data_IF_045747288826
#
_entry.id   IF_045747288826
#
_cell.length_a   1.000
_cell.length_b   1.000
_cell.length_c   1.000
_cell.angle_alpha   90.00
_cell.angle_beta   90.00
_cell.angle_gamma   90.00
#
_symmetry.space_group_name_H-M   'P 1'
#
loop_
_entity.id
_entity.type
_entity.pdbx_description
1 polymer ?
2 polymer ?
#
loop_
_entity_poly.entity_id
_entity_poly.type
_entity_poly.pdbx_seq_one_letter_code
_entity_poly.pdbx_strand_id
2 'polyribonucleotide' 'GGCAGGUAGCUCAGUUGGUAGAGCACUGGACUGAAAAUCCAGGUGUCGGCGGUUCGAUUCCGCCCCUGCCACC' ?
#
# COMPACT_ATOMS: atom_id res chain seq x y z
N UNK A 1 -27.94 -9.93 -13.57
CA UNK A 1 -28.66 -11.18 -13.35
C UNK A 1 -28.83 -11.44 -11.85
N UNK A 2 -28.03 -10.74 -11.04
CA UNK A 2 -28.08 -10.89 -9.60
C UNK A 2 -29.45 -10.48 -9.05
N UNK A 3 -30.02 -9.43 -9.63
CA UNK A 3 -31.32 -8.94 -9.22
C UNK A 3 -32.43 -9.93 -9.57
N UNK A 4 -32.22 -10.69 -10.65
CA UNK A 4 -33.17 -11.71 -11.07
C UNK A 4 -33.21 -12.85 -10.07
N UNK A 5 -32.04 -13.32 -9.66
CA UNK A 5 -31.93 -14.36 -8.65
C UNK A 5 -32.47 -13.87 -7.32
N UNK A 6 -32.19 -12.62 -7.00
CA UNK A 6 -32.70 -12.00 -5.78
C UNK A 6 -34.23 -11.89 -5.82
N UNK A 7 -34.77 -11.80 -7.03
CA UNK A 7 -36.22 -11.73 -7.21
C UNK A 7 -36.85 -13.11 -7.08
N UNK A 8 -36.22 -14.12 -7.64
CA UNK A 8 -36.72 -15.49 -7.58
C UNK A 8 -36.74 -16.01 -6.15
N UNK A 9 -35.68 -15.72 -5.41
CA UNK A 9 -35.57 -16.15 -4.02
C UNK A 9 -36.31 -15.18 -3.09
N UNK A 10 -36.73 -14.05 -3.64
CA UNK A 10 -37.43 -13.04 -2.86
C UNK A 10 -36.54 -12.40 -1.82
N UNK A 11 -35.29 -12.14 -2.20
CA UNK A 11 -34.32 -11.55 -1.28
C UNK A 11 -33.91 -10.15 -1.72
N UNK A 12 -33.05 -9.52 -0.93
CA UNK A 12 -32.55 -8.18 -1.24
C UNK A 12 -31.03 -8.14 -1.13
N UNK A 13 -30.37 -7.89 -2.25
CA UNK A 13 -28.91 -7.83 -2.28
C UNK A 13 -28.43 -6.41 -2.56
N UNK A 14 -27.30 -6.03 -1.96
CA UNK A 14 -26.78 -4.68 -2.13
C UNK A 14 -25.26 -4.66 -2.28
N UNK A 15 -24.79 -3.96 -3.30
CA UNK A 15 -23.37 -3.63 -3.39
C UNK A 15 -23.03 -2.74 -2.19
N UNK A 16 -22.00 -3.11 -1.45
CA UNK A 16 -21.76 -2.49 -0.16
C UNK A 16 -20.30 -2.11 0.05
N UNK A 17 -20.06 -1.22 1.01
CA UNK A 17 -18.72 -0.89 1.45
C UNK A 17 -17.96 0.06 0.54
N UNK A 18 -16.64 0.06 0.70
CA UNK A 18 -15.75 0.93 -0.06
C UNK A 18 -15.93 0.85 -1.56
N UNK A 19 -16.38 -0.30 -2.04
CA UNK A 19 -16.68 -0.48 -3.45
C UNK A 19 -17.61 0.63 -3.92
N UNK A 20 -18.72 0.78 -3.21
CA UNK A 20 -19.68 1.86 -3.47
C UNK A 20 -18.96 3.20 -3.49
N UNK A 21 -18.13 3.43 -2.48
CA UNK A 21 -17.33 4.65 -2.42
C UNK A 21 -16.53 4.80 -3.70
N UNK A 22 -15.83 3.74 -4.07
CA UNK A 22 -15.00 3.76 -5.27
C UNK A 22 -15.84 3.92 -6.54
N UNK A 23 -17.11 3.51 -6.46
CA UNK A 23 -18.03 3.71 -7.57
C UNK A 23 -18.37 5.20 -7.67
N UNK A 24 -18.52 5.84 -6.52
CA UNK A 24 -18.83 7.27 -6.50
C UNK A 24 -17.59 8.12 -6.74
N UNK A 25 -16.42 7.48 -6.62
CA UNK A 25 -15.16 8.16 -6.90
C UNK A 25 -14.72 7.92 -8.34
N UNK A 26 -15.57 7.24 -9.11
CA UNK A 26 -15.28 6.97 -10.51
C UNK A 26 -14.17 5.96 -10.68
N UNK A 27 -13.99 5.11 -9.68
CA UNK A 27 -12.94 4.09 -9.70
C UNK A 27 -13.53 2.70 -9.94
N UNK A 28 -13.04 2.03 -10.97
CA UNK A 28 -13.50 0.69 -11.30
C UNK A 28 -12.67 -0.37 -10.60
N UNK A 29 -13.33 -1.26 -9.87
CA UNK A 29 -12.64 -2.34 -9.16
C UNK A 29 -13.15 -3.70 -9.59
N UNK A 30 -12.30 -4.71 -9.49
CA UNK A 30 -12.67 -6.07 -9.89
C UNK A 30 -13.13 -6.89 -8.68
N UNK A 31 -13.17 -6.27 -7.52
CA UNK A 31 -13.64 -6.94 -6.31
C UNK A 31 -14.91 -6.27 -5.78
N UNK A 32 -15.98 -7.04 -5.70
CA UNK A 32 -17.26 -6.51 -5.26
C UNK A 32 -17.78 -7.23 -4.01
N UNK A 33 -18.23 -6.44 -3.02
CA UNK A 33 -18.79 -6.99 -1.79
C UNK A 33 -20.30 -6.78 -1.75
N UNK A 34 -21.02 -7.82 -1.36
CA UNK A 34 -22.48 -7.77 -1.31
C UNK A 34 -23.02 -8.03 0.09
N UNK A 35 -24.15 -7.39 0.41
CA UNK A 35 -24.88 -7.66 1.63
C UNK A 35 -26.28 -8.12 1.27
N UNK A 36 -26.64 -9.32 1.70
CA UNK A 36 -27.91 -9.92 1.34
C UNK A 36 -28.81 -10.14 2.56
N UNK A 37 -30.03 -9.60 2.50
CA UNK A 37 -31.03 -9.89 3.51
C UNK A 37 -31.61 -11.27 3.20
N UNK A 38 -31.46 -12.19 4.15
CA UNK A 38 -31.74 -13.58 3.88
C UNK A 38 -30.41 -14.30 3.64
N UNK A 39 -30.48 -15.52 3.11
CA UNK A 39 -29.27 -16.30 2.90
C UNK A 39 -28.47 -15.85 1.68
N UNK A 40 -27.23 -15.44 1.92
CA UNK A 40 -26.33 -15.02 0.85
C UNK A 40 -25.68 -16.21 0.16
N UNK A 41 -25.48 -17.29 0.91
CA UNK A 41 -24.80 -18.48 0.41
C UNK A 41 -25.53 -19.09 -0.78
N UNK A 42 -26.85 -19.26 -0.64
CA UNK A 42 -27.67 -19.82 -1.72
C UNK A 42 -27.63 -18.93 -2.96
N UNK A 43 -27.60 -17.62 -2.74
CA UNK A 43 -27.55 -16.66 -3.83
C UNK A 43 -26.24 -16.79 -4.59
N UNK A 44 -25.15 -16.88 -3.85
CA UNK A 44 -23.82 -16.99 -4.44
C UNK A 44 -23.63 -18.32 -5.17
N UNK A 45 -24.17 -19.39 -4.59
CA UNK A 45 -24.07 -20.71 -5.19
C UNK A 45 -24.91 -20.81 -6.45
N UNK A 46 -26.11 -20.22 -6.41
CA UNK A 46 -26.98 -20.21 -7.58
C UNK A 46 -26.38 -19.37 -8.70
N UNK A 47 -25.81 -18.23 -8.33
CA UNK A 47 -25.15 -17.36 -9.30
C UNK A 47 -23.95 -18.05 -9.92
N UNK A 48 -23.21 -18.79 -9.10
CA UNK A 48 -22.04 -19.51 -9.59
C UNK A 48 -22.42 -20.69 -10.46
N UNK A 49 -23.58 -21.28 -10.19
CA UNK A 49 -24.06 -22.43 -10.96
C UNK A 49 -24.57 -21.98 -12.32
N UNK A 50 -25.31 -20.87 -12.33
CA UNK A 50 -25.87 -20.34 -13.58
C UNK A 50 -24.77 -19.86 -14.51
N UNK A 51 -23.66 -19.38 -13.94
CA UNK A 51 -22.52 -18.96 -14.73
C UNK A 51 -21.52 -20.09 -14.88
N UNK A 52 -21.81 -21.21 -14.23
CA UNK A 52 -21.00 -22.41 -14.33
C UNK A 52 -19.57 -22.25 -13.82
N UNK A 53 -19.42 -21.51 -12.73
CA UNK A 53 -18.12 -21.30 -12.13
C UNK A 53 -18.04 -21.89 -10.73
N UNK A 54 -16.83 -22.22 -10.30
CA UNK A 54 -16.62 -22.80 -8.97
C UNK A 54 -17.01 -21.83 -7.86
N UNK A 55 -17.70 -22.36 -6.85
CA UNK A 55 -18.13 -21.55 -5.72
C UNK A 55 -17.36 -21.95 -4.45
N UNK A 56 -17.06 -20.97 -3.61
CA UNK A 56 -16.33 -21.21 -2.38
C UNK A 56 -17.15 -20.76 -1.17
N UNK A 57 -17.98 -21.68 -0.64
CA UNK A 57 -18.86 -21.42 0.50
C UNK A 57 -18.12 -21.38 1.85
N UNK A 58 -18.54 -20.45 2.70
CA UNK A 58 -18.03 -20.33 4.06
C UNK A 58 -19.20 -20.13 5.02
N UNK A 59 -19.77 -21.26 5.50
CA UNK A 59 -20.96 -21.28 6.37
C UNK A 59 -20.75 -20.60 7.72
N UNK A 60 -19.59 -20.81 8.34
CA UNK A 60 -19.32 -20.25 9.67
C UNK A 60 -19.25 -18.73 9.61
N UNK A 61 -18.66 -18.20 8.55
CA UNK A 61 -18.63 -16.76 8.34
C UNK A 61 -19.97 -16.28 7.77
N UNK A 62 -20.63 -17.19 7.04
CA UNK A 62 -21.89 -16.87 6.40
C UNK A 62 -21.66 -16.12 5.10
N UNK A 63 -20.47 -16.28 4.54
CA UNK A 63 -20.10 -15.58 3.32
C UNK A 63 -19.66 -16.58 2.25
N UNK A 64 -19.66 -16.15 1.00
CA UNK A 64 -19.24 -17.03 -0.10
C UNK A 64 -18.47 -16.26 -1.16
N UNK A 65 -17.39 -16.87 -1.66
CA UNK A 65 -16.55 -16.21 -2.66
C UNK A 65 -16.61 -16.94 -4.00
N UNK A 66 -16.83 -16.18 -5.07
CA UNK A 66 -16.86 -16.76 -6.41
C UNK A 66 -16.23 -15.79 -7.41
N UNK A 67 -15.45 -16.31 -8.35
CA UNK A 67 -14.77 -15.47 -9.32
C UNK A 67 -15.34 -15.64 -10.72
N UNK A 68 -15.92 -14.55 -11.23
CA UNK A 68 -16.46 -14.53 -12.59
C UNK A 68 -15.59 -13.61 -13.46
N UNK A 69 -14.85 -14.21 -14.39
CA UNK A 69 -13.91 -13.46 -15.20
C UNK A 69 -12.85 -12.80 -14.35
N UNK A 70 -12.64 -11.50 -14.54
CA UNK A 70 -11.72 -10.75 -13.70
C UNK A 70 -12.40 -10.31 -12.41
N UNK A 71 -13.73 -10.38 -12.39
CA UNK A 71 -14.50 -9.93 -11.24
C UNK A 71 -14.43 -10.92 -10.09
N UNK A 72 -14.03 -10.43 -8.93
CA UNK A 72 -14.00 -11.25 -7.72
C UNK A 72 -15.18 -10.87 -6.83
N UNK A 73 -16.14 -11.78 -6.71
CA UNK A 73 -17.38 -11.50 -6.00
C UNK A 73 -17.43 -12.15 -4.64
N UNK A 74 -17.78 -11.36 -3.63
CA UNK A 74 -17.96 -11.86 -2.27
C UNK A 74 -19.36 -11.53 -1.76
N UNK A 75 -20.15 -12.56 -1.52
CA UNK A 75 -21.50 -12.38 -0.98
C UNK A 75 -21.51 -12.59 0.53
N UNK A 76 -22.09 -11.63 1.25
CA UNK A 76 -22.13 -11.70 2.71
C UNK A 76 -23.56 -11.58 3.23
N UNK A 77 -23.84 -12.28 4.32
CA UNK A 77 -25.14 -12.22 4.96
C UNK A 77 -25.18 -11.06 5.95
N UNK A 78 -26.27 -10.31 5.95
CA UNK A 78 -26.41 -9.16 6.83
C UNK A 78 -26.39 -9.58 8.30
N UNK A 79 -25.50 -8.93 9.06
CA UNK A 79 -25.35 -9.24 10.49
C UNK A 79 -25.18 -7.97 11.31
N UNK A 80 -25.65 -8.00 12.55
CA UNK A 80 -25.63 -6.81 13.40
C UNK A 80 -24.37 -6.71 14.25
N UNK A 81 -23.55 -7.76 14.26
CA UNK A 81 -22.32 -7.76 15.04
C UNK A 81 -21.12 -8.21 14.23
N UNK A 82 -19.93 -7.89 14.72
CA UNK A 82 -18.69 -8.26 14.04
C UNK A 82 -18.37 -9.74 14.25
N UNK A 93 -32.05 -13.28 15.47
CA UNK A 93 -32.89 -12.35 14.73
C UNK A 93 -32.24 -11.94 13.41
N UNK A 94 -33.06 -11.75 12.36
CA UNK A 94 -32.57 -11.29 11.06
C UNK A 94 -32.08 -9.84 11.12
N UNK A 95 -30.99 -9.55 10.44
CA UNK A 95 -30.41 -8.23 10.44
C UNK A 95 -30.76 -7.46 9.16
N UNK A 96 -31.34 -6.28 9.32
CA UNK A 96 -31.65 -5.42 8.19
C UNK A 96 -30.38 -4.81 7.62
N UNK A 97 -30.46 -4.33 6.39
CA UNK A 97 -29.34 -3.66 5.73
C UNK A 97 -28.78 -2.53 6.58
N UNK A 98 -29.67 -1.76 7.19
CA UNK A 98 -29.28 -0.64 8.03
C UNK A 98 -28.45 -1.10 9.23
N UNK A 99 -28.80 -2.24 9.80
CA UNK A 99 -28.06 -2.81 10.91
C UNK A 99 -26.66 -3.23 10.49
N UNK A 100 -26.52 -3.67 9.24
CA UNK A 100 -25.23 -4.10 8.72
C UNK A 100 -24.38 -2.89 8.35
N UNK A 101 -25.03 -1.79 8.01
CA UNK A 101 -24.34 -0.56 7.62
C UNK A 101 -23.87 0.25 8.82
N UNK A 102 -24.47 0.00 9.98
CA UNK A 102 -24.23 0.82 11.16
C UNK A 102 -23.00 0.37 11.95
N UNK A 103 -22.51 -0.82 11.65
CA UNK A 103 -21.33 -1.36 12.33
C UNK A 103 -20.04 -0.96 11.62
N UNK A 104 -20.20 -0.32 10.46
CA UNK A 104 -19.06 0.09 9.65
C UNK A 104 -18.35 1.30 10.24
N UNK A 105 -17.11 1.51 9.82
CA UNK A 105 -16.24 2.52 10.43
C UNK A 105 -16.62 3.95 10.03
N UNK A 106 -16.48 4.28 8.74
CA UNK A 106 -16.64 5.65 8.29
C UNK A 106 -17.89 5.85 7.43
N UNK A 107 -18.43 7.06 7.47
CA UNK A 107 -19.66 7.39 6.75
C UNK A 107 -19.56 7.13 5.25
N UNK A 108 -18.38 7.40 4.68
CA UNK A 108 -18.15 7.19 3.26
C UNK A 108 -18.12 5.71 2.91
N UNK A 109 -17.84 4.87 3.90
CA UNK A 109 -17.84 3.42 3.73
C UNK A 109 -19.16 2.80 4.15
N UNK A 110 -20.08 3.63 4.63
CA UNK A 110 -21.32 3.14 5.23
C UNK A 110 -22.51 3.10 4.27
N UNK A 111 -22.29 3.47 3.01
CA UNK A 111 -23.39 3.51 2.05
C UNK A 111 -23.56 2.19 1.31
N UNK A 112 -24.61 2.11 0.49
CA UNK A 112 -24.91 0.90 -0.28
C UNK A 112 -25.73 1.22 -1.52
N UNK A 113 -25.62 0.36 -2.53
CA UNK A 113 -26.42 0.51 -3.75
C UNK A 113 -27.20 -0.78 -4.02
N UNK A 114 -28.50 -0.65 -4.28
CA UNK A 114 -29.35 -1.82 -4.47
C UNK A 114 -29.24 -2.42 -5.87
N UNK A 115 -28.96 -3.72 -5.93
CA UNK A 115 -28.91 -4.44 -7.20
C UNK A 115 -30.24 -5.13 -7.49
N UNK A 116 -31.22 -4.90 -6.62
CA UNK A 116 -32.57 -5.41 -6.84
C UNK A 116 -33.20 -4.70 -8.03
N UNK A 117 -33.91 -5.46 -8.86
CA UNK A 117 -34.35 -4.97 -10.18
C UNK A 117 -35.23 -3.72 -10.15
N UNK A 118 -36.10 -3.60 -9.16
CA UNK A 118 -37.05 -2.50 -9.12
C UNK A 118 -36.40 -1.16 -8.74
N UNK A 119 -35.60 -1.17 -7.68
CA UNK A 119 -34.94 0.03 -7.19
C UNK A 119 -33.52 0.18 -7.75
N UNK A 120 -33.19 -0.67 -8.72
CA UNK A 120 -31.83 -0.74 -9.28
C UNK A 120 -31.30 0.64 -9.69
N UNK A 121 -30.09 0.94 -9.23
CA UNK A 121 -29.44 2.20 -9.53
C UNK A 121 -29.57 3.23 -8.41
N UNK A 122 -30.38 2.91 -7.41
CA UNK A 122 -30.62 3.83 -6.30
C UNK A 122 -29.58 3.66 -5.19
N UNK A 123 -29.05 4.79 -4.73
CA UNK A 123 -28.09 4.80 -3.63
C UNK A 123 -28.80 4.93 -2.28
N UNK A 124 -28.50 4.02 -1.37
CA UNK A 124 -29.09 4.05 -0.04
C UNK A 124 -28.12 4.59 0.99
N UNK A 125 -28.37 5.82 1.45
CA UNK A 125 -27.50 6.44 2.44
C UNK A 125 -28.30 6.81 3.70
N UNK A 126 -28.03 6.09 4.79
CA UNK A 126 -28.70 6.36 6.06
C UNK A 126 -28.05 7.50 6.86
N UNK A 127 -26.72 7.49 6.92
CA UNK A 127 -25.99 8.32 7.86
C UNK A 127 -25.49 9.63 7.26
N UNK A 128 -25.80 9.86 5.99
CA UNK A 128 -25.38 11.08 5.32
C UNK A 128 -23.94 10.99 4.84
N UNK A 129 -23.50 9.78 4.49
CA UNK A 129 -22.16 9.57 4.00
C UNK A 129 -21.92 10.24 2.66
N UNK A 130 -23.00 10.45 1.91
CA UNK A 130 -22.93 11.13 0.62
C UNK A 130 -22.51 12.58 0.81
N UNK A 131 -23.02 13.21 1.85
CA UNK A 131 -22.67 14.58 2.19
C UNK A 131 -21.21 14.67 2.60
N UNK A 132 -20.77 13.71 3.41
CA UNK A 132 -19.39 13.68 3.89
C UNK A 132 -18.42 13.40 2.73
N UNK A 133 -18.90 12.68 1.73
CA UNK A 133 -18.12 12.43 0.53
C UNK A 133 -18.08 13.69 -0.32
N UNK A 134 -19.17 14.45 -0.27
CA UNK A 134 -19.28 15.72 -0.99
C UNK A 134 -18.42 16.79 -0.34
N UNK A 135 -18.42 16.82 0.99
CA UNK A 135 -17.68 17.84 1.73
C UNK A 135 -16.27 17.38 2.09
N UNK A 136 -15.89 16.20 1.59
CA UNK A 136 -14.57 15.62 1.83
C UNK A 136 -14.31 15.43 3.32
N UNK A 137 -15.26 14.78 4.00
CA UNK A 137 -15.19 14.61 5.45
C UNK A 137 -15.09 13.15 5.87
N UNK A 138 -14.09 12.85 6.70
CA UNK A 138 -13.98 11.53 7.31
C UNK A 138 -14.64 11.56 8.67
N UNK A 139 -15.74 10.82 8.81
CA UNK A 139 -16.54 10.87 10.03
C UNK A 139 -16.94 9.49 10.51
N UNK A 140 -16.79 9.25 11.81
CA UNK A 140 -17.24 8.01 12.43
C UNK A 140 -18.74 8.03 12.66
N UNK A 141 -19.36 6.86 12.68
CA UNK A 141 -20.79 6.77 12.92
C UNK A 141 -21.13 7.01 14.38
N UNK A 142 -20.36 6.37 15.26
CA UNK A 142 -20.55 6.52 16.70
C UNK A 142 -19.22 6.84 17.37
N UNK A 143 -19.27 7.61 18.47
CA UNK A 143 -18.06 8.01 19.19
C UNK A 143 -17.28 6.84 19.79
N UNK A 144 -17.93 5.69 19.90
CA UNK A 144 -17.30 4.51 20.50
C UNK A 144 -16.50 3.72 19.45
N UNK A 145 -16.46 4.25 18.24
CA UNK A 145 -15.83 3.57 17.10
C UNK A 145 -14.39 3.12 17.35
N UNK A 146 -13.50 4.09 17.57
CA UNK A 146 -12.07 3.79 17.72
C UNK A 146 -11.78 2.88 18.91
N UNK A 147 -12.62 2.94 19.94
CA UNK A 147 -12.45 2.09 21.12
C UNK A 147 -12.68 0.62 20.77
N UNK A 148 -13.68 0.37 19.93
CA UNK A 148 -13.99 -0.99 19.48
C UNK A 148 -12.84 -1.57 18.64
N UNK A 149 -12.46 -0.84 17.60
CA UNK A 149 -11.40 -1.28 16.71
C UNK A 149 -10.32 -0.21 16.60
N UNK A 150 -9.29 -0.31 17.46
CA UNK A 150 -8.17 0.65 17.52
C UNK A 150 -7.46 0.82 16.18
N UNK A 151 -7.36 -0.27 15.41
CA UNK A 151 -6.67 -0.25 14.12
C UNK A 151 -7.22 0.83 13.20
N UNK A 152 -8.51 1.09 13.29
CA UNK A 152 -9.20 2.10 12.48
C UNK A 152 -8.52 3.47 12.58
N UNK A 153 -7.86 3.72 13.71
CA UNK A 153 -7.05 4.93 13.90
C UNK A 153 -6.17 5.15 12.68
N UNK A 154 -5.31 4.16 12.42
CA UNK A 154 -4.48 4.18 11.21
C UNK A 154 -5.35 4.34 9.98
N UNK A 155 -6.37 3.48 9.87
CA UNK A 155 -7.20 3.40 8.67
C UNK A 155 -7.71 4.77 8.23
N UNK A 156 -8.35 5.48 9.16
CA UNK A 156 -8.85 6.83 8.88
C UNK A 156 -7.75 7.68 8.27
N UNK A 157 -6.62 7.75 8.97
CA UNK A 157 -5.49 8.52 8.50
C UNK A 157 -5.12 8.08 7.09
N UNK A 158 -5.01 6.77 6.91
CA UNK A 158 -4.68 6.20 5.61
C UNK A 158 -5.67 6.70 4.57
N UNK A 159 -6.96 6.61 4.89
CA UNK A 159 -7.99 7.09 3.98
C UNK A 159 -7.82 8.58 3.77
N UNK A 160 -7.61 9.31 4.87
CA UNK A 160 -7.42 10.75 4.80
C UNK A 160 -6.18 11.07 3.98
N UNK A 161 -5.27 10.10 3.88
CA UNK A 161 -4.10 10.24 3.05
C UNK A 161 -4.43 10.09 1.57
N UNK A 162 -5.23 9.09 1.24
CA UNK A 162 -5.47 8.76 -0.17
C UNK A 162 -6.45 9.70 -0.86
N UNK A 163 -7.57 9.96 -0.21
CA UNK A 163 -8.64 10.76 -0.82
C UNK A 163 -8.44 12.24 -0.56
N UNK A 164 -7.44 12.56 0.25
CA UNK A 164 -7.16 13.93 0.66
C UNK A 164 -8.38 14.58 1.30
N UNK A 165 -9.01 13.86 2.22
CA UNK A 165 -10.15 14.38 2.95
C UNK A 165 -9.71 14.90 4.31
N UNK A 166 -10.67 15.41 5.09
CA UNK A 166 -10.36 15.95 6.41
C UNK A 166 -11.26 15.35 7.48
N UNK A 167 -10.68 15.07 8.64
CA UNK A 167 -11.42 14.48 9.75
C UNK A 167 -12.40 15.47 10.37
N UNK A 168 -13.53 14.98 10.86
CA UNK A 168 -14.46 15.81 11.60
C UNK A 168 -13.88 16.16 12.95
N UNK A 169 -14.31 17.27 13.53
CA UNK A 169 -13.81 17.70 14.84
C UNK A 169 -14.09 16.63 15.90
N UNK A 170 -15.29 16.07 15.85
CA UNK A 170 -15.66 14.96 16.72
C UNK A 170 -14.72 13.78 16.48
N UNK A 171 -14.58 13.41 15.21
CA UNK A 171 -13.72 12.30 14.83
C UNK A 171 -12.27 12.52 15.27
N UNK A 172 -11.79 13.74 15.08
CA UNK A 172 -10.42 14.08 15.45
C UNK A 172 -10.20 14.00 16.96
N UNK A 173 -11.10 14.59 17.73
CA UNK A 173 -11.00 14.55 19.18
C UNK A 173 -11.07 13.12 19.68
N UNK A 174 -11.97 12.33 19.10
CA UNK A 174 -12.11 10.92 19.47
C UNK A 174 -10.84 10.14 19.13
N UNK A 175 -10.20 10.48 18.02
CA UNK A 175 -8.97 9.82 17.60
C UNK A 175 -7.83 10.14 18.57
N UNK A 176 -7.67 11.42 18.87
CA UNK A 176 -6.63 11.86 19.79
C UNK A 176 -6.83 11.26 21.17
N UNK A 177 -8.08 11.22 21.63
CA UNK A 177 -8.41 10.62 22.92
C UNK A 177 -8.15 9.12 22.88
N UNK A 178 -8.33 8.50 21.72
CA UNK A 178 -8.09 7.07 21.56
C UNK A 178 -6.60 6.75 21.66
N UNK A 179 -5.78 7.55 20.98
CA UNK A 179 -4.34 7.35 20.99
C UNK A 179 -3.76 7.66 22.37
N UNK A 180 -4.31 8.69 23.02
CA UNK A 180 -3.82 9.11 24.34
C UNK A 180 -3.99 8.01 25.39
N UNK A 181 -5.02 7.19 25.23
CA UNK A 181 -5.28 6.09 26.16
C UNK A 181 -4.38 4.89 25.86
N UNK A 182 -3.70 4.94 24.73
CA UNK A 182 -2.80 3.88 24.34
C UNK A 182 -3.52 2.61 23.90
N UNK A 183 -4.64 2.77 23.22
CA UNK A 183 -5.41 1.65 22.71
C UNK A 183 -4.70 0.99 21.53
N UNK A 184 -3.75 1.73 20.95
CA UNK A 184 -3.03 1.25 19.79
C UNK A 184 -2.09 0.10 20.16
N UNK A 185 -1.68 0.06 21.42
CA UNK A 185 -0.82 -1.01 21.90
C UNK A 185 -1.60 -2.29 22.20
N UNK A 186 -2.81 -2.13 22.73
CA UNK A 186 -3.66 -3.27 23.08
C UNK A 186 -4.19 -3.98 21.85
N UNK A 187 -4.22 -3.28 20.72
CA UNK A 187 -4.69 -3.86 19.46
C UNK A 187 -3.76 -4.96 19.00
N UNK A 188 -4.31 -5.99 18.33
CA UNK A 188 -3.51 -7.10 17.77
C UNK A 188 -2.42 -6.60 16.84
N UNK A 189 -1.21 -7.14 17.02
CA UNK A 189 -0.04 -6.71 16.26
C UNK A 189 -0.22 -6.94 14.76
N UNK A 190 -0.79 -8.09 14.42
CA UNK A 190 -0.99 -8.47 13.03
C UNK A 190 -1.88 -7.50 12.27
N UNK A 191 -2.95 -7.05 12.90
CA UNK A 191 -3.87 -6.11 12.28
C UNK A 191 -3.19 -4.78 11.99
N UNK A 192 -2.45 -4.28 12.98
CA UNK A 192 -1.73 -3.02 12.84
C UNK A 192 -0.68 -3.09 11.74
N UNK A 193 0.15 -4.12 11.80
CA UNK A 193 1.20 -4.32 10.80
C UNK A 193 0.57 -4.42 9.41
N UNK A 194 -0.51 -5.17 9.30
CA UNK A 194 -1.21 -5.32 8.02
C UNK A 194 -1.73 -3.98 7.52
N UNK A 195 -2.22 -3.16 8.43
CA UNK A 195 -2.75 -1.85 8.08
C UNK A 195 -1.65 -0.94 7.57
N UNK A 196 -0.49 -0.98 8.23
CA UNK A 196 0.67 -0.21 7.79
C UNK A 196 1.11 -0.68 6.41
N UNK A 197 1.10 -1.99 6.20
CA UNK A 197 1.42 -2.56 4.90
C UNK A 197 0.44 -2.11 3.83
N UNK A 198 -0.82 -1.89 4.22
CA UNK A 198 -1.82 -1.34 3.32
C UNK A 198 -1.52 0.13 3.03
N UNK A 199 -0.95 0.82 4.02
CA UNK A 199 -0.67 2.24 3.90
C UNK A 199 0.49 2.52 2.95
N UNK A 200 1.57 1.76 3.10
CA UNK A 200 2.80 2.02 2.34
C UNK A 200 2.65 1.76 0.84
N UNK A 201 1.55 1.14 0.44
CA UNK A 201 1.32 0.83 -0.97
C UNK A 201 0.64 1.99 -1.70
N UNK A 202 0.20 2.99 -0.94
CA UNK A 202 -0.45 4.15 -1.54
C UNK A 202 0.58 5.10 -2.16
N UNK A 203 0.17 5.82 -3.18
CA UNK A 203 1.04 6.79 -3.84
C UNK A 203 1.10 8.08 -3.01
N UNK A 204 0.06 8.31 -2.23
CA UNK A 204 -0.04 9.46 -1.35
C UNK A 204 0.48 9.14 0.05
N UNK A 205 1.08 7.97 0.19
CA UNK A 205 1.55 7.45 1.48
C UNK A 205 2.40 8.43 2.28
N UNK A 206 3.06 9.36 1.59
CA UNK A 206 3.81 10.41 2.28
C UNK A 206 2.89 11.25 3.16
N UNK A 207 1.74 11.63 2.64
CA UNK A 207 0.75 12.39 3.40
C UNK A 207 0.22 11.57 4.57
N UNK A 208 0.09 10.26 4.36
CA UNK A 208 -0.31 9.33 5.41
C UNK A 208 0.73 9.33 6.52
N UNK A 209 2.00 9.47 6.14
CA UNK A 209 3.09 9.56 7.10
C UNK A 209 3.05 10.90 7.84
N UNK A 210 2.61 11.94 7.15
CA UNK A 210 2.44 13.24 7.78
C UNK A 210 1.35 13.18 8.85
N UNK A 211 0.25 12.51 8.51
CA UNK A 211 -0.84 12.31 9.46
C UNK A 211 -0.41 11.39 10.59
N UNK A 212 0.50 10.46 10.29
CA UNK A 212 1.05 9.58 11.30
C UNK A 212 1.94 10.35 12.26
N UNK A 213 2.60 11.38 11.75
CA UNK A 213 3.50 12.21 12.56
C UNK A 213 2.72 13.19 13.41
N UNK A 214 1.63 13.73 12.86
CA UNK A 214 0.81 14.72 13.56
C UNK A 214 0.20 14.13 14.83
N UNK A 215 -0.38 12.94 14.71
CA UNK A 215 -1.04 12.30 15.85
C UNK A 215 -0.10 11.34 16.57
N UNK A 216 1.12 11.22 16.05
CA UNK A 216 2.19 10.44 16.68
C UNK A 216 1.80 8.99 16.96
N UNK A 217 1.23 8.32 15.96
CA UNK A 217 0.80 6.93 16.11
C UNK A 217 1.96 5.94 15.93
N UNK A 218 3.03 6.38 15.29
CA UNK A 218 4.14 5.48 14.97
C UNK A 218 5.01 5.18 16.19
N UNK A 219 5.02 6.09 17.16
CA UNK A 219 5.81 5.89 18.37
C UNK A 219 5.23 4.76 19.22
N UNK A 220 3.94 4.53 19.10
CA UNK A 220 3.26 3.50 19.89
C UNK A 220 3.51 2.11 19.31
N UNK A 221 3.36 1.97 18.00
CA UNK A 221 3.53 0.69 17.33
C UNK A 221 5.00 0.25 17.31
N UNK A 222 5.85 1.12 16.79
CA UNK A 222 7.28 0.83 16.71
C UNK A 222 7.96 1.16 18.04
N UNK A 223 8.95 0.36 18.41
CA UNK A 223 9.64 0.54 19.68
C UNK A 223 10.92 1.37 19.50
N UNK A 224 11.04 2.43 20.28
CA UNK A 224 12.23 3.27 20.27
C UNK A 224 12.26 4.28 19.13
N UNK A 225 11.10 4.46 18.49
CA UNK A 225 11.00 5.35 17.34
C UNK A 225 10.61 6.77 17.75
N UNK A 226 11.33 7.74 17.21
CA UNK A 226 11.02 9.15 17.46
C UNK A 226 11.13 9.94 16.16
N UNK A 227 10.43 11.07 16.09
CA UNK A 227 10.42 11.89 14.88
C UNK A 227 11.41 13.05 14.97
N UNK A 228 12.04 13.36 13.83
CA UNK A 228 12.92 14.53 13.74
C UNK A 228 12.81 15.17 12.36
N UNK A 229 13.52 16.27 12.16
CA UNK A 229 13.44 17.04 10.92
C UNK A 229 14.24 16.42 9.79
N UNK A 230 15.41 15.86 10.13
CA UNK A 230 16.31 15.27 9.15
C UNK A 230 15.64 14.16 8.37
N UNK A 231 14.94 13.29 9.09
CA UNK A 231 14.22 12.18 8.47
C UNK A 231 13.13 12.69 7.54
N UNK A 232 12.46 13.77 7.93
CA UNK A 232 11.39 14.35 7.14
C UNK A 232 11.92 14.95 5.82
N UNK A 233 12.97 15.76 5.94
CA UNK A 233 13.62 16.32 4.76
C UNK A 233 14.15 15.21 3.86
N UNK A 234 14.57 14.12 4.49
CA UNK A 234 15.01 12.94 3.75
C UNK A 234 13.83 12.30 3.02
N UNK A 235 12.64 12.42 3.60
CA UNK A 235 11.43 11.85 3.00
C UNK A 235 10.97 12.69 1.82
N UNK A 236 11.21 14.00 1.88
CA UNK A 236 10.86 14.87 0.75
C UNK A 236 11.90 14.77 -0.36
N UNK A 237 13.16 14.61 0.02
CA UNK A 237 14.21 14.35 -0.95
C UNK A 237 13.93 13.03 -1.67
N UNK A 238 13.53 12.04 -0.88
CA UNK A 238 13.13 10.74 -1.43
C UNK A 238 11.88 10.88 -2.27
N UNK A 239 11.04 11.87 -1.94
CA UNK A 239 9.85 12.16 -2.71
C UNK A 239 10.24 12.63 -4.12
N UNK A 240 11.16 13.58 -4.18
CA UNK A 240 11.64 14.10 -5.46
C UNK A 240 12.33 12.99 -6.26
N UNK A 241 13.21 12.24 -5.61
CA UNK A 241 13.92 11.13 -6.24
C UNK A 241 12.94 10.11 -6.84
N UNK A 242 11.94 9.74 -6.05
CA UNK A 242 10.91 8.81 -6.49
C UNK A 242 10.14 9.38 -7.68
N UNK A 243 9.85 10.67 -7.64
CA UNK A 243 9.16 11.33 -8.75
C UNK A 243 9.95 11.21 -10.05
N UNK A 244 11.23 11.60 -10.01
CA UNK A 244 12.07 11.57 -11.20
C UNK A 244 12.29 10.15 -11.72
N UNK A 245 12.61 9.23 -10.81
CA UNK A 245 12.85 7.83 -11.15
C UNK A 245 11.63 7.17 -11.76
N UNK A 246 10.45 7.46 -11.20
CA UNK A 246 9.20 6.94 -11.73
C UNK A 246 8.75 7.71 -12.96
N UNK A 247 9.44 8.82 -13.24
CA UNK A 247 9.16 9.59 -14.44
C UNK A 247 9.90 9.02 -15.64
N UNK A 248 11.23 9.08 -15.61
CA UNK A 248 12.04 8.65 -16.74
C UNK A 248 12.19 7.14 -16.85
N UNK A 249 12.48 6.49 -15.73
CA UNK A 249 12.84 5.08 -15.70
C UNK A 249 11.66 4.13 -15.45
N UNK A 250 10.44 4.68 -15.53
CA UNK A 250 9.22 4.02 -15.05
C UNK A 250 9.04 2.55 -15.44
N UNK A 251 9.65 2.11 -16.54
CA UNK A 251 9.61 0.70 -16.90
C UNK A 251 10.32 -0.16 -15.84
N UNK A 252 11.20 0.47 -15.07
CA UNK A 252 11.99 -0.23 -14.04
C UNK A 252 11.37 -0.16 -12.64
N UNK A 253 10.17 0.39 -12.54
CA UNK A 253 9.53 0.68 -11.24
C UNK A 253 9.52 -0.47 -10.23
N UNK A 254 9.79 -0.13 -8.98
CA UNK A 254 9.68 -1.06 -7.86
C UNK A 254 8.78 -0.46 -6.79
N UNK A 255 8.68 -1.12 -5.63
CA UNK A 255 7.84 -0.61 -4.55
C UNK A 255 8.55 0.53 -3.81
N UNK A 256 7.94 1.71 -3.84
CA UNK A 256 8.54 2.91 -3.28
C UNK A 256 8.33 3.06 -1.76
N UNK A 257 7.21 2.54 -1.26
CA UNK A 257 6.86 2.71 0.14
C UNK A 257 7.87 2.13 1.11
N UNK A 258 8.43 0.99 0.73
CA UNK A 258 9.42 0.31 1.56
C UNK A 258 10.68 1.17 1.74
N UNK A 259 10.95 2.02 0.75
CA UNK A 259 12.08 2.93 0.84
C UNK A 259 11.85 3.97 1.94
N UNK A 260 10.66 4.56 1.95
CA UNK A 260 10.26 5.49 3.00
C UNK A 260 10.34 4.79 4.36
N UNK A 261 9.87 3.54 4.39
CA UNK A 261 9.92 2.75 5.60
C UNK A 261 11.35 2.54 6.08
N UNK A 262 12.28 2.42 5.13
CA UNK A 262 13.70 2.27 5.45
C UNK A 262 14.28 3.57 5.98
N UNK A 263 13.82 4.69 5.42
CA UNK A 263 14.26 6.01 5.87
C UNK A 263 13.81 6.27 7.30
N UNK A 264 12.59 5.85 7.62
CA UNK A 264 12.05 6.04 8.96
C UNK A 264 12.80 5.23 10.01
N UNK A 265 13.22 4.02 9.65
CA UNK A 265 13.89 3.12 10.58
C UNK A 265 15.42 3.24 10.51
N UNK A 266 15.90 4.18 9.70
CA UNK A 266 17.33 4.34 9.45
C UNK A 266 18.14 4.56 10.74
N UNK A 267 17.71 5.51 11.56
CA UNK A 267 18.44 5.86 12.77
C UNK A 267 18.08 4.95 13.95
N UNK A 268 17.09 4.09 13.75
CA UNK A 268 16.66 3.16 14.78
C UNK A 268 17.67 2.03 14.97
N UNK A 269 17.60 1.38 16.13
CA UNK A 269 18.49 0.25 16.44
C UNK A 269 18.27 -0.89 15.46
N UNK A 270 19.34 -1.65 15.19
CA UNK A 270 19.29 -2.72 14.20
C UNK A 270 18.41 -3.89 14.64
N UNK A 271 18.35 -4.14 15.95
CA UNK A 271 17.55 -5.24 16.47
C UNK A 271 16.06 -5.01 16.23
N UNK A 272 15.58 -3.84 16.65
CA UNK A 272 14.19 -3.47 16.46
C UNK A 272 13.85 -3.35 14.98
N UNK A 273 14.86 -3.02 14.17
CA UNK A 273 14.69 -2.91 12.74
C UNK A 273 14.47 -4.26 12.08
N UNK A 274 15.33 -5.21 12.41
CA UNK A 274 15.21 -6.57 11.88
C UNK A 274 13.95 -7.24 12.38
N UNK A 275 13.59 -6.97 13.64
CA UNK A 275 12.36 -7.49 14.20
C UNK A 275 11.14 -6.89 13.51
N UNK A 276 11.24 -5.61 13.17
CA UNK A 276 10.16 -4.92 12.48
C UNK A 276 9.96 -5.47 11.08
N UNK A 277 11.08 -5.72 10.39
CA UNK A 277 11.03 -6.32 9.06
C UNK A 277 10.57 -7.76 9.13
N UNK A 278 10.75 -8.37 10.30
CA UNK A 278 10.33 -9.75 10.51
C UNK A 278 8.82 -9.81 10.70
N UNK A 279 8.27 -8.82 11.39
CA UNK A 279 6.83 -8.77 11.64
C UNK A 279 6.08 -8.27 10.41
N UNK A 280 6.70 -7.35 9.68
CA UNK A 280 6.08 -6.77 8.49
C UNK A 280 6.22 -7.67 7.28
N UNK A 281 7.06 -8.70 7.40
CA UNK A 281 7.34 -9.62 6.29
C UNK A 281 7.78 -8.87 5.05
N UNK A 282 8.81 -8.04 5.20
CA UNK A 282 9.33 -7.24 4.09
C UNK A 282 9.92 -8.12 3.00
N UNK A 283 9.88 -7.65 1.74
CA UNK A 283 10.51 -8.35 0.62
C UNK A 283 12.00 -8.56 0.84
N UNK A 284 12.59 -9.53 0.14
CA UNK A 284 14.00 -9.85 0.30
C UNK A 284 14.92 -8.67 0.00
N UNK A 285 14.67 -7.99 -1.12
CA UNK A 285 15.49 -6.85 -1.53
C UNK A 285 15.40 -5.70 -0.54
N UNK A 286 14.28 -5.63 0.19
CA UNK A 286 14.10 -4.60 1.21
C UNK A 286 15.02 -4.88 2.40
N UNK A 287 15.00 -6.13 2.87
CA UNK A 287 15.87 -6.55 3.96
C UNK A 287 17.34 -6.38 3.58
N UNK A 288 17.67 -6.76 2.35
CA UNK A 288 19.03 -6.62 1.85
C UNK A 288 19.45 -5.15 1.80
N UNK A 289 18.55 -4.30 1.31
CA UNK A 289 18.82 -2.87 1.22
C UNK A 289 19.02 -2.26 2.60
N UNK A 290 18.24 -2.72 3.58
CA UNK A 290 18.36 -2.24 4.94
C UNK A 290 19.68 -2.66 5.58
N UNK A 291 19.98 -3.95 5.49
CA UNK A 291 21.22 -4.50 6.05
C UNK A 291 22.45 -3.88 5.41
N UNK A 292 22.33 -3.49 4.14
CA UNK A 292 23.41 -2.82 3.45
C UNK A 292 23.49 -1.35 3.86
N UNK A 293 22.34 -0.78 4.20
CA UNK A 293 22.25 0.63 4.59
C UNK A 293 22.83 0.88 5.98
N UNK A 294 22.60 -0.07 6.89
CA UNK A 294 22.99 0.10 8.28
C UNK A 294 24.51 0.21 8.46
N UNK A 295 25.26 -0.47 7.61
CA UNK A 295 26.72 -0.49 7.75
C UNK A 295 27.44 -0.10 6.47
N UNK A 296 27.29 -0.92 5.43
CA UNK A 296 28.06 -0.77 4.20
C UNK A 296 27.79 0.52 3.43
N UNK A 297 26.67 1.17 3.74
CA UNK A 297 26.28 2.38 3.02
C UNK A 297 27.27 3.52 3.20
N UNK A 298 27.77 3.69 4.43
CA UNK A 298 28.72 4.74 4.72
C UNK A 298 30.00 4.60 3.94
N UNK A 299 30.61 3.41 4.01
CA UNK A 299 31.83 3.12 3.29
C UNK A 299 31.61 3.20 1.78
N UNK A 300 30.42 2.80 1.34
CA UNK A 300 30.06 2.89 -0.07
C UNK A 300 30.05 4.33 -0.55
N UNK A 301 29.39 5.19 0.21
CA UNK A 301 29.33 6.62 -0.11
C UNK A 301 30.73 7.23 -0.10
N UNK A 302 31.53 6.87 0.90
CA UNK A 302 32.89 7.35 0.99
C UNK A 302 33.73 6.89 -0.20
N UNK A 303 33.39 5.73 -0.75
CA UNK A 303 34.06 5.22 -1.94
C UNK A 303 33.60 5.96 -3.19
N UNK A 304 32.34 6.34 -3.20
CA UNK A 304 31.78 7.12 -4.31
C UNK A 304 32.35 8.53 -4.32
N UNK A 305 32.76 9.00 -3.14
CA UNK A 305 33.43 10.29 -3.03
C UNK A 305 34.83 10.21 -3.61
N UNK A 306 35.44 9.03 -3.51
CA UNK A 306 36.79 8.80 -4.02
C UNK A 306 36.75 8.33 -5.47
N UNK A 307 35.56 8.24 -6.04
CA UNK A 307 35.40 7.77 -7.41
C UNK A 307 35.80 8.86 -8.41
N UNK A 308 36.75 8.53 -9.27
CA UNK A 308 37.22 9.46 -10.29
C UNK A 308 36.80 8.99 -11.69
N UNK A 309 37.33 7.85 -12.12
CA UNK A 309 36.99 7.27 -13.40
C UNK A 309 35.58 6.69 -13.37
N UNK A 310 34.97 6.55 -14.54
CA UNK A 310 33.62 6.02 -14.64
C UNK A 310 33.57 4.51 -14.35
N UNK A 311 34.70 3.84 -14.54
CA UNK A 311 34.75 2.39 -14.39
C UNK A 311 34.73 1.97 -12.92
N UNK A 312 35.38 2.75 -12.06
CA UNK A 312 35.35 2.48 -10.63
C UNK A 312 33.92 2.68 -10.12
N UNK A 313 33.26 3.71 -10.65
CA UNK A 313 31.85 3.95 -10.36
C UNK A 313 31.02 2.74 -10.78
N UNK A 314 31.28 2.25 -11.98
CA UNK A 314 30.60 1.07 -12.50
C UNK A 314 30.80 -0.15 -11.60
N UNK A 315 32.00 -0.27 -11.04
CA UNK A 315 32.33 -1.38 -10.16
C UNK A 315 31.63 -1.26 -8.82
N UNK A 316 31.52 -0.04 -8.32
CA UNK A 316 30.94 0.20 -7.00
C UNK A 316 29.41 0.36 -7.06
N UNK A 317 28.85 0.35 -8.26
CA UNK A 317 27.41 0.52 -8.43
C UNK A 317 26.70 -0.74 -8.92
N UNK A 318 27.08 -1.19 -10.12
CA UNK A 318 26.38 -2.26 -10.84
C UNK A 318 25.95 -3.48 -10.02
N UNK A 319 26.80 -3.99 -9.11
CA UNK A 319 26.32 -5.13 -8.33
C UNK A 319 25.13 -4.81 -7.41
N UNK A 320 24.98 -3.54 -7.05
CA UNK A 320 23.91 -3.12 -6.14
C UNK A 320 22.54 -3.12 -6.81
N UNK A 321 21.49 -3.18 -6.00
CA UNK A 321 20.13 -3.15 -6.51
C UNK A 321 19.72 -1.71 -6.81
N UNK A 322 18.50 -1.53 -7.31
CA UNK A 322 17.99 -0.20 -7.65
C UNK A 322 17.70 0.61 -6.39
N UNK A 323 17.21 -0.08 -5.36
CA UNK A 323 16.88 0.58 -4.10
C UNK A 323 18.08 1.29 -3.48
N UNK A 324 19.23 0.62 -3.52
CA UNK A 324 20.47 1.20 -3.01
C UNK A 324 20.83 2.47 -3.78
N UNK A 325 20.64 2.42 -5.09
CA UNK A 325 20.90 3.58 -5.94
C UNK A 325 19.99 4.74 -5.59
N UNK A 326 18.71 4.44 -5.39
CA UNK A 326 17.73 5.45 -5.01
C UNK A 326 18.07 6.04 -3.63
N UNK A 327 18.67 5.22 -2.77
CA UNK A 327 19.14 5.69 -1.48
C UNK A 327 20.36 6.59 -1.65
N UNK A 328 21.15 6.31 -2.68
CA UNK A 328 22.33 7.12 -2.97
C UNK A 328 21.96 8.43 -3.63
N UNK A 329 20.76 8.49 -4.22
CA UNK A 329 20.29 9.70 -4.87
C UNK A 329 19.93 10.79 -3.87
N UNK A 330 19.82 10.41 -2.60
CA UNK A 330 19.56 11.37 -1.54
C UNK A 330 20.73 12.33 -1.38
N UNK A 331 21.92 11.85 -1.68
CA UNK A 331 23.12 12.68 -1.63
C UNK A 331 23.14 13.65 -2.81
N UNK A 332 23.29 14.94 -2.51
CA UNK A 332 23.34 15.97 -3.55
C UNK A 332 24.59 15.84 -4.40
N UNK A 333 25.69 15.43 -3.77
CA UNK A 333 26.96 15.27 -4.46
C UNK A 333 26.91 14.07 -5.42
N UNK A 334 26.18 13.04 -5.03
CA UNK A 334 26.12 11.81 -5.80
C UNK A 334 24.91 11.74 -6.73
N UNK A 335 24.07 12.77 -6.70
CA UNK A 335 22.82 12.75 -7.46
C UNK A 335 23.08 12.78 -8.97
N UNK A 336 23.88 13.74 -9.42
CA UNK A 336 24.18 13.86 -10.84
C UNK A 336 25.08 12.73 -11.32
N UNK A 337 25.80 12.10 -10.38
CA UNK A 337 26.67 10.98 -10.69
C UNK A 337 25.86 9.71 -10.93
N UNK A 338 24.88 9.47 -10.05
CA UNK A 338 23.97 8.35 -10.21
C UNK A 338 23.11 8.56 -11.45
N UNK A 339 22.68 9.80 -11.67
CA UNK A 339 21.94 10.15 -12.87
C UNK A 339 22.78 9.87 -14.11
N UNK A 340 24.06 10.21 -14.04
CA UNK A 340 24.99 9.93 -15.13
C UNK A 340 25.15 8.42 -15.32
N UNK A 341 24.98 7.67 -14.23
CA UNK A 341 25.08 6.22 -14.28
C UNK A 341 23.88 5.57 -14.94
N UNK A 342 22.70 6.14 -14.72
CA UNK A 342 21.46 5.53 -15.18
C UNK A 342 21.24 5.69 -16.69
N UNK A 343 21.03 6.94 -17.13
CA UNK A 343 20.64 7.18 -18.51
C UNK A 343 21.82 7.27 -19.47
N UNK A 344 23.04 7.22 -18.95
CA UNK A 344 24.22 7.34 -19.80
C UNK A 344 25.26 6.24 -19.60
N UNK A 345 25.86 6.18 -18.41
CA UNK A 345 27.04 5.35 -18.15
C UNK A 345 26.86 3.89 -18.56
N UNK A 346 25.63 3.38 -18.50
CA UNK A 346 25.41 2.08 -19.11
C UNK A 346 24.55 2.21 -20.36
N UNK A 347 25.22 2.21 -21.50
CA UNK A 347 24.63 1.95 -22.80
C UNK A 347 25.73 1.29 -23.62
N UNK A 348 25.46 0.17 -24.26
CA UNK A 348 26.53 -0.54 -24.97
C UNK A 348 26.06 -1.78 -25.73
N UNK A 349 26.90 -2.19 -26.68
CA UNK A 349 26.77 -3.45 -27.39
C UNK A 349 28.09 -3.63 -28.14
N UNK A 350 28.26 -4.76 -28.82
CA UNK A 350 29.47 -5.00 -29.60
C UNK A 350 29.13 -5.76 -30.88
N UNK A 351 29.84 -5.46 -31.97
CA UNK A 351 29.63 -6.14 -33.26
C UNK A 351 30.08 -7.60 -33.22
N UNK A 352 29.94 -8.30 -34.35
CA UNK A 352 30.24 -9.73 -34.41
C UNK A 352 31.74 -10.00 -34.44
N UNK A 353 32.40 -9.54 -35.50
CA UNK A 353 33.83 -9.80 -35.72
C UNK A 353 34.69 -9.49 -34.50
N UNK A 354 34.48 -8.32 -33.91
CA UNK A 354 35.25 -7.91 -32.74
C UNK A 354 35.07 -8.89 -31.58
N UNK A 355 33.82 -9.16 -31.23
CA UNK A 355 33.50 -10.13 -30.17
C UNK A 355 34.16 -11.49 -30.43
N UNK A 356 34.08 -11.94 -31.67
CA UNK A 356 34.69 -13.21 -32.06
C UNK A 356 36.21 -13.16 -31.90
N UNK A 357 36.78 -11.97 -32.06
CA UNK A 357 38.22 -11.79 -31.85
C UNK A 357 38.57 -11.71 -30.37
N UNK A 358 37.60 -11.33 -29.55
CA UNK A 358 37.80 -11.25 -28.10
C UNK A 358 37.92 -12.65 -27.50
N UNK A 359 37.24 -13.60 -28.12
CA UNK A 359 37.28 -14.99 -27.67
C UNK A 359 38.44 -15.73 -28.33
N UNK A 360 39.10 -15.07 -29.27
CA UNK A 360 40.21 -15.64 -30.03
C UNK A 360 39.80 -16.94 -30.71
N UNK A 365 36.90 -18.95 -20.15
CA UNK A 365 36.29 -18.98 -18.83
C UNK A 365 36.08 -17.58 -18.26
N UNK A 366 36.77 -17.30 -17.15
CA UNK A 366 36.66 -16.00 -16.51
C UNK A 366 37.48 -14.96 -17.26
N UNK A 367 38.50 -15.41 -17.96
CA UNK A 367 39.39 -14.53 -18.72
C UNK A 367 38.61 -13.74 -19.78
N UNK A 368 37.57 -14.37 -20.33
CA UNK A 368 36.72 -13.71 -21.32
C UNK A 368 35.99 -12.52 -20.68
N UNK A 369 35.35 -12.77 -19.54
CA UNK A 369 34.64 -11.73 -18.82
C UNK A 369 35.55 -10.60 -18.38
N UNK A 370 36.71 -10.96 -17.83
CA UNK A 370 37.70 -9.97 -17.41
C UNK A 370 38.15 -9.13 -18.60
N UNK A 371 38.37 -9.78 -19.73
CA UNK A 371 38.76 -9.08 -20.95
C UNK A 371 37.68 -8.10 -21.36
N UNK A 372 36.42 -8.54 -21.30
CA UNK A 372 35.28 -7.67 -21.59
C UNK A 372 35.29 -6.44 -20.68
N UNK A 373 35.56 -6.66 -19.40
CA UNK A 373 35.64 -5.57 -18.44
C UNK A 373 36.77 -4.60 -18.79
N UNK A 374 37.88 -5.13 -19.28
CA UNK A 374 39.02 -4.31 -19.70
C UNK A 374 38.66 -3.48 -20.93
N UNK A 375 37.87 -4.06 -21.83
CA UNK A 375 37.44 -3.35 -23.02
C UNK A 375 36.45 -2.25 -22.67
N UNK A 376 35.56 -2.53 -21.73
CA UNK A 376 34.59 -1.54 -21.29
C UNK A 376 35.27 -0.38 -20.56
N UNK A 377 36.26 -0.71 -19.72
CA UNK A 377 37.01 0.31 -19.01
C UNK A 377 37.92 1.06 -19.99
N UNK A 378 38.19 0.45 -21.14
CA UNK A 378 38.93 1.11 -22.19
C UNK A 378 38.03 2.09 -22.95
N UNK A 379 36.75 1.74 -23.06
CA UNK A 379 35.78 2.58 -23.76
C UNK A 379 35.37 3.79 -22.92
N UNK A 380 35.08 3.55 -21.65
CA UNK A 380 34.62 4.60 -20.75
C UNK A 380 35.61 5.76 -20.65
N UNK A 381 36.78 5.50 -20.07
CA UNK A 381 37.80 6.53 -19.92
C UNK A 381 38.48 6.86 -21.23
#
# INVERSE_FOLDING_TARGET
MVGQIAKEMGLRAYIVGGVVRDILLGKEVWDVDFVVEGNAIELAKELARRHGVNVHPFPEFGTAHLKIGKLKLEFATARRETYPRPGAYPKVEPASLKEDLIRRDFTINAMAISVNLEDYGTLIDYFGGLRDLKDKVIRVLHPVSFIEDPVRILRALRFAGRLNFKLSRSTEKLLKQAVNLGLLKEAPRGRLINEIKLALREDRFLEILELYRKYRVLEEIIEGFQWNEKVLQKLYALRKVVDWHALEFSEERIDYGWLYLLILISNLDYERGKHFLEEMSAPSWVRETYKFMKFKLGSLKEELKKAKENYEVYRLLKPLHTSVLLLLMLEEELKEKIKLYLEKLRKVKLPKEKIEELKKQGLKGKELGERIEELKREIMNKIKLAAALEHHHHHH
#
